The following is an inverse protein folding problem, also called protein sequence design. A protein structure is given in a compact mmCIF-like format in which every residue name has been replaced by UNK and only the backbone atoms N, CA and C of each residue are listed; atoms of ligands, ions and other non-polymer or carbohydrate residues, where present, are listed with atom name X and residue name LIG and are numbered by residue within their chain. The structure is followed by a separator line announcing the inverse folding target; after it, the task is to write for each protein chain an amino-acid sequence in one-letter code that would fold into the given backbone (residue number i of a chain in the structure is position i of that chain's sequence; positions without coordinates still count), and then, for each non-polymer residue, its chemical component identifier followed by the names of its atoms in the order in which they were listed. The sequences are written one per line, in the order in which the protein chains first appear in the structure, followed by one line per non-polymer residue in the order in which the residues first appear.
data_IF_071749355015
#
_entry.id   IF_071749355015
#
_cell.length_a   1.000
_cell.length_b   1.000
_cell.length_c   1.000
_cell.angle_alpha   90.00
_cell.angle_beta   90.00
_cell.angle_gamma   90.00
#
_symmetry.space_group_name_H-M   'P 1'
#
loop_
_entity.id
_entity.type
_entity.pdbx_description
1 polymer ?
#
# COMPACT_ATOMS: atom_id res chain seq x y z
N UNK A 1 9.42 -21.57 12.03
CA UNK A 1 10.90 -21.33 11.72
C UNK A 1 10.99 -19.81 11.67
N UNK A 2 11.31 -19.18 12.92
CA UNK A 2 11.64 -18.04 13.05
C UNK A 2 13.08 -17.87 13.34
N UNK A 3 14.18 -17.42 12.68
CA UNK A 3 15.63 -16.90 12.97
C UNK A 3 15.92 -15.67 13.57
N UNK A 4 16.25 -15.18 14.62
CA UNK A 4 16.51 -14.01 15.44
C UNK A 4 17.99 -14.08 15.51
N UNK A 5 18.47 -13.11 14.66
CA UNK A 5 20.37 -12.36 14.45
C UNK A 5 20.57 -11.10 14.86
N UNK A 6 21.49 -11.40 16.31
CA UNK A 6 21.61 -9.62 16.54
C UNK A 6 23.13 -9.24 16.97
N UNK A 7 23.74 -8.48 16.96
CA UNK A 7 24.82 -8.03 17.83
C UNK A 7 25.07 -7.68 19.07
N UNK A 8 25.46 -7.97 20.12
CA UNK A 8 25.36 -7.93 21.89
C UNK A 8 25.45 -6.84 22.06
N UNK A 9 26.29 -5.61 21.06
CA UNK A 9 26.66 -4.57 21.26
C UNK A 9 25.73 -3.54 20.45
N UNK A 10 24.88 -3.93 19.80
CA UNK A 10 23.94 -2.84 18.75
C UNK A 10 23.58 -1.35 19.29
N UNK A 11 24.36 -0.53 19.10
CA UNK A 11 23.59 0.35 19.48
C UNK A 11 22.83 1.53 18.67
N UNK A 12 22.49 0.84 17.41
CA UNK A 12 21.48 1.39 16.55
C UNK A 12 20.03 0.76 17.00
N UNK A 13 19.56 -0.74 16.97
CA UNK A 13 18.93 -1.31 17.62
C UNK A 13 19.18 -2.19 18.51
N UNK A 14 19.24 -1.74 20.11
CA UNK A 14 19.54 -2.53 21.22
C UNK A 14 19.33 -3.94 20.81
N UNK A 15 19.79 -4.54 21.39
CA UNK A 15 20.07 -6.44 21.58
C UNK A 15 18.65 -6.59 22.61
N UNK A 16 17.93 -6.01 23.25
CA UNK A 16 16.80 -6.01 24.38
C UNK A 16 15.77 -6.32 22.84
N UNK A 17 15.65 -5.62 22.08
CA UNK A 17 14.79 -5.63 21.05
C UNK A 17 14.52 -7.38 20.84
N UNK A 18 15.66 -8.04 20.29
CA UNK A 18 16.01 -9.17 19.97
C UNK A 18 15.36 -10.02 21.14
N UNK A 19 15.42 -9.77 22.38
CA UNK A 19 15.60 -10.26 23.66
C UNK A 19 13.89 -10.54 23.74
N UNK A 20 13.23 -8.81 23.42
CA UNK A 20 11.92 -9.29 23.77
C UNK A 20 10.71 -10.01 22.57
N UNK A 21 11.31 -9.65 21.39
CA UNK A 21 10.82 -10.29 20.26
C UNK A 21 11.08 -12.60 21.02
N UNK A 22 11.52 -12.52 21.24
CA UNK A 22 12.24 -14.15 21.70
C UNK A 22 11.19 -14.22 22.71
N UNK A 23 11.17 -13.75 23.87
CA UNK A 23 10.08 -13.61 25.09
C UNK A 23 9.14 -13.97 24.33
N UNK A 24 8.38 -13.26 23.63
CA UNK A 24 6.97 -12.99 23.11
C UNK A 24 7.02 -14.44 22.33
N UNK A 25 7.43 -14.64 21.63
CA UNK A 25 7.78 -15.91 20.68
C UNK A 25 7.70 -17.37 21.89
N UNK A 26 8.12 -17.25 22.52
CA UNK A 26 8.32 -18.65 23.62
C UNK A 26 6.92 -18.49 24.22
N UNK A 27 5.82 -17.83 24.69
CA UNK A 27 4.59 -17.72 24.72
C UNK A 27 3.18 -18.46 23.84
N UNK A 28 4.17 -18.40 22.87
CA UNK A 28 2.86 -18.79 21.62
C UNK A 28 3.62 -20.35 20.37
N UNK A 29 4.92 -19.96 20.20
CA UNK A 29 5.88 -20.22 18.81
C UNK A 29 6.83 -21.38 19.11
N UNK A 30 7.37 -22.39 18.91
CA UNK A 30 8.25 -23.20 19.63
C UNK A 30 9.61 -23.43 18.77
N UNK A 31 8.95 -23.16 17.43
CA UNK A 31 10.07 -23.40 16.51
C UNK A 31 10.75 -22.27 15.76
N UNK A 32 11.57 -21.35 16.67
CA UNK A 32 12.67 -20.43 16.64
C UNK A 32 14.04 -20.46 17.56
N UNK A 33 14.85 -19.61 16.44
CA UNK A 33 16.35 -19.57 17.42
C UNK A 33 16.47 -18.16 17.54
N UNK A 34 17.12 -17.80 18.65
CA UNK A 34 17.63 -16.40 18.74
C UNK A 34 19.40 -16.70 18.78
N UNK A 35 20.43 -16.34 17.93
CA UNK A 35 21.63 -15.99 18.22
C UNK A 35 21.95 -14.62 18.10
N UNK A 36 22.94 -14.30 19.43
CA UNK A 36 23.47 -13.30 19.72
C UNK A 36 24.88 -13.28 19.27
N UNK A 37 25.25 -12.17 18.34
CA UNK A 37 27.03 -12.24 18.33
C UNK A 37 27.98 -11.75 19.21
N UNK A 38 28.31 -11.78 20.06
CA UNK A 38 29.30 -11.52 21.26
C UNK A 38 30.32 -10.72 20.41
N UNK A 39 30.24 -9.23 20.92
CA UNK A 39 31.29 -8.33 20.34
C UNK A 39 30.90 -7.65 19.12
N UNK A 40 29.64 -8.17 18.16
CA UNK A 40 28.94 -7.07 17.31
C UNK A 40 28.20 -6.10 17.57
N UNK A 41 28.29 -4.58 16.50
CA UNK A 41 27.59 -3.88 16.66
C UNK A 41 26.60 -3.98 15.56
N UNK A 42 25.98 -3.08 15.29
CA UNK A 42 24.89 -2.91 14.31
C UNK A 42 24.87 -3.50 12.95
N UNK A 43 26.08 -3.58 12.31
CA UNK A 43 26.55 -3.90 10.84
C UNK A 43 27.64 -4.34 11.73
N UNK A 44 28.10 -6.19 10.99
CA UNK A 44 29.36 -6.26 11.23
C UNK A 44 29.54 -7.39 9.85
N UNK A 45 30.53 -7.75 9.80
CA UNK A 45 31.21 -9.02 9.07
C UNK A 45 31.68 -10.39 9.77
N UNK A 46 31.53 -11.59 9.02
CA UNK A 46 32.38 -12.46 9.16
C UNK A 46 33.76 -12.10 8.98
N UNK A 47 35.08 -12.76 10.03
CA UNK A 47 36.26 -12.30 9.60
C UNK A 47 36.50 -12.81 8.17
N UNK A 48 35.88 -15.00 7.80
CA UNK A 48 36.22 -15.59 7.03
C UNK A 48 35.36 -14.88 5.85
N UNK A 49 35.01 -13.76 6.00
CA UNK A 49 34.02 -13.45 4.51
C UNK A 49 33.82 -12.15 4.56
N UNK A 50 34.40 -11.58 2.83
CA UNK A 50 34.08 -9.96 3.14
C UNK A 50 32.50 -10.23 2.41
N UNK A 51 31.77 -9.62 3.88
CA UNK A 51 29.75 -9.41 3.45
C UNK A 51 29.71 -8.82 4.35
N UNK A 52 28.06 -8.68 4.99
CA UNK A 52 27.67 -8.27 6.04
C UNK A 52 26.83 -9.20 6.84
N UNK A 53 27.63 -10.06 7.71
CA UNK A 53 27.36 -11.31 8.94
C UNK A 53 25.68 -11.34 9.19
N UNK A 54 25.60 -9.74 9.19
CA UNK A 54 24.24 -9.47 9.82
C UNK A 54 23.16 -9.22 9.04
N UNK A 55 22.99 -10.03 8.03
CA UNK A 55 22.30 -10.06 7.01
C UNK A 55 22.49 -11.22 6.03
N UNK A 56 23.64 -11.92 5.78
CA UNK A 56 23.98 -13.32 5.06
C UNK A 56 24.64 -14.17 6.31
N UNK A 57 23.80 -14.58 7.29
CA UNK A 57 24.43 -15.86 8.45
C UNK A 57 23.80 -17.14 7.57
N UNK A 58 25.14 -18.07 7.51
CA UNK A 58 24.74 -18.95 7.07
C UNK A 58 23.84 -19.80 7.89
N UNK A 59 23.47 -20.08 9.26
CA UNK A 59 22.97 -20.57 9.88
C UNK A 59 21.46 -20.17 9.50
N UNK A 60 20.93 -19.21 9.68
CA UNK A 60 19.72 -18.26 9.25
C UNK A 60 19.16 -18.69 7.95
N UNK A 61 20.16 -19.06 6.34
CA UNK A 61 19.86 -19.92 5.54
C UNK A 61 19.93 -21.29 5.25
N UNK A 62 20.66 -21.97 6.44
CA UNK A 62 20.03 -23.49 6.63
C UNK A 62 18.84 -23.76 7.31
N UNK A 63 18.22 -22.45 8.00
CA UNK A 63 16.71 -22.71 8.37
C UNK A 63 16.12 -22.39 7.14
N UNK A 64 16.32 -21.58 6.92
CA UNK A 64 15.52 -21.56 5.28
C UNK A 64 15.31 -22.59 4.11
N UNK A 65 16.49 -23.44 4.14
CA UNK A 65 16.61 -24.41 3.19
C UNK A 65 15.31 -25.43 3.95
N UNK A 66 15.88 -25.82 5.18
CA UNK A 66 15.05 -27.00 5.79
C UNK A 66 13.57 -26.30 6.47
N UNK A 67 13.21 -25.64 5.72
CA UNK A 67 12.24 -24.64 6.33
C UNK A 67 11.22 -24.01 5.17
N UNK A 68 10.49 -25.67 4.36
CA UNK A 68 9.92 -25.06 3.09
C UNK A 68 8.31 -24.57 3.27
N UNK A 69 7.94 -23.95 2.65
CA UNK A 69 6.55 -23.56 2.85
C UNK A 69 6.03 -25.00 1.99
N UNK A 70 4.36 -24.72 2.90
CA UNK A 70 3.16 -26.19 2.31
C UNK A 70 2.81 -25.53 1.05
N UNK A 71 2.45 -26.91 0.38
CA UNK A 71 1.58 -26.05 -1.19
C UNK A 71 0.30 -25.48 -0.90
N UNK A 72 -0.51 -24.96 -1.36
CA UNK A 72 -1.38 -24.57 -1.16
C UNK A 72 -2.74 -25.36 -1.57
N UNK A 73 -2.05 -26.56 -1.71
CA UNK A 73 -3.13 -27.99 -2.17
C UNK A 73 -2.96 -28.59 -0.71
N UNK A 74 -1.79 -28.61 0.38
CA UNK A 74 -1.67 -29.55 1.41
C UNK A 74 -1.70 -28.06 2.41
N UNK A 75 -2.15 -27.15 2.35
CA UNK A 75 -2.90 -26.05 3.42
C UNK A 75 -4.21 -26.65 3.99
N UNK A 76 -4.46 -26.89 4.98
CA UNK A 76 -5.66 -27.03 5.55
C UNK A 76 -6.46 -26.28 6.77
N UNK A 77 -5.25 -25.62 6.82
CA UNK A 77 -5.98 -24.11 7.62
C UNK A 77 -5.38 -22.89 7.59
N UNK A 78 -5.77 -21.64 7.30
CA UNK A 78 -5.09 -20.42 6.80
C UNK A 78 -5.05 -19.32 8.29
N UNK A 79 -4.53 -18.26 8.61
CA UNK A 79 -4.53 -17.45 9.63
C UNK A 79 -4.07 -16.27 8.95
N UNK A 80 -4.57 -15.61 8.10
CA UNK A 80 -4.26 -14.62 7.69
C UNK A 80 -4.57 -12.96 8.36
N UNK A 81 -3.63 -11.98 8.51
CA UNK A 81 -3.74 -10.82 8.25
C UNK A 81 -2.98 -9.74 7.30
N UNK A 82 -3.73 -8.77 6.91
CA UNK A 82 -2.87 -8.07 5.74
C UNK A 82 -3.86 -6.35 6.55
N UNK A 83 -2.43 -5.65 6.67
CA UNK A 83 -2.95 -4.00 6.76
C UNK A 83 -4.01 -3.71 5.62
N UNK A 84 -2.88 -3.89 4.21
CA UNK A 84 -3.39 -3.27 3.10
C UNK A 84 -3.11 -4.64 2.06
N UNK A 85 -4.29 -4.93 1.46
CA UNK A 85 -4.16 -5.92 0.13
C UNK A 85 -3.38 -5.05 -0.89
N UNK A 86 -3.21 -4.09 -1.23
CA UNK A 86 -1.86 -3.56 -1.74
C UNK A 86 -0.40 -3.99 -1.39
N UNK A 87 -0.28 -4.48 -0.32
CA UNK A 87 1.20 -5.27 0.32
C UNK A 87 0.96 -6.32 0.62
N UNK A 88 0.16 -6.65 1.21
CA UNK A 88 0.31 -8.40 0.80
C UNK A 88 -1.40 -9.04 1.06
N UNK A 89 -1.90 -9.29 -0.25
CA UNK A 89 -3.39 -10.14 -0.27
C UNK A 89 -3.31 -11.49 -0.13
N UNK A 90 -2.37 -12.22 -0.39
CA UNK A 90 -2.74 -13.63 -0.70
C UNK A 90 -1.45 -14.80 0.59
N UNK A 91 -2.36 -15.53 1.39
CA UNK A 91 -1.62 -16.19 1.98
C UNK A 91 -2.88 -17.87 1.64
N UNK A 92 -1.32 -18.91 1.09
CA UNK A 92 -2.24 -20.09 0.29
C UNK A 92 -2.84 -20.05 -0.54
N UNK A 93 -4.25 -20.41 -0.30
CA UNK A 93 -5.21 -20.27 -1.16
C UNK A 93 -6.52 -19.54 -1.07
N UNK A 94 -6.05 -18.69 0.20
CA UNK A 94 -6.78 -17.43 0.23
C UNK A 94 -6.41 -15.84 -0.22
N UNK A 95 -7.32 -15.17 -1.39
CA UNK A 95 -6.91 -13.88 -1.59
C UNK A 95 -7.92 -12.94 -0.59
N UNK A 96 -7.44 -11.49 -0.24
CA UNK A 96 -8.24 -10.72 -0.11
C UNK A 96 -8.19 -9.39 -0.85
N UNK A 97 -9.29 -8.92 -1.64
CA UNK A 97 -9.25 -8.58 -2.67
C UNK A 97 -9.01 -6.97 -2.07
N UNK A 98 -9.62 -6.56 -1.54
CA UNK A 98 -11.00 -5.06 -0.75
C UNK A 98 -11.21 -5.51 0.59
N UNK A 99 -11.08 -4.36 1.58
CA UNK A 99 -11.28 -3.77 2.98
C UNK A 99 -12.67 -3.49 2.96
N UNK A 100 -12.99 -3.20 4.28
CA UNK A 100 -14.34 -2.64 4.45
C UNK A 100 -13.95 -0.92 4.41
N UNK A 101 -13.07 -0.90 5.48
CA UNK A 101 -12.08 0.20 6.19
C UNK A 101 -11.27 0.26 5.79
N UNK A 102 -10.59 0.53 4.69
CA UNK A 102 -9.13 1.05 4.71
C UNK A 102 -8.19 0.91 5.49
N UNK A 103 -7.04 0.34 5.73
CA UNK A 103 -5.71 0.48 6.65
C UNK A 103 -6.51 -0.22 7.81
N UNK A 104 -7.50 -0.56 7.67
CA UNK A 104 -7.65 -1.11 9.15
C UNK A 104 -7.70 -2.57 9.24
N UNK A 105 -6.56 -3.31 10.23
CA UNK A 105 -6.05 -5.01 9.46
C UNK A 105 -7.48 -5.67 9.32
N UNK A 106 -7.20 -6.12 8.04
CA UNK A 106 -8.10 -7.20 7.67
C UNK A 106 -7.64 -9.00 8.01
N UNK A 107 -8.37 -9.63 8.62
CA UNK A 107 -8.30 -11.01 8.95
C UNK A 107 -9.34 -11.94 8.62
N UNK A 108 -8.69 -13.19 8.07
CA UNK A 108 -9.57 -13.98 7.86
C UNK A 108 -8.95 -15.60 8.61
N UNK A 109 -9.80 -16.32 9.49
CA UNK A 109 -9.30 -17.68 9.81
C UNK A 109 -10.24 -18.57 9.49
N UNK A 110 -9.60 -19.05 8.43
CA UNK A 110 -10.41 -20.48 7.83
C UNK A 110 -9.89 -21.93 7.49
N UNK A 111 -10.48 -22.70 7.47
CA UNK A 111 -10.21 -24.44 7.50
C UNK A 111 -10.78 -24.45 6.12
N UNK A 112 -9.29 -25.25 5.36
CA UNK A 112 -10.15 -26.38 4.09
C UNK A 112 -10.23 -27.51 4.78
N UNK A 113 -11.65 -28.47 4.00
CA UNK A 113 -11.78 -29.43 4.44
C UNK A 113 -12.40 -30.67 3.14
N UNK A 114 -11.06 -30.70 2.59
CA UNK A 114 -11.36 -31.54 1.04
C UNK A 114 -12.14 -32.73 0.74
N UNK A 115 -12.16 -33.16 1.88
CA UNK A 115 -12.80 -34.75 1.99
C UNK A 115 -14.00 -34.09 2.12
N UNK A 116 -14.47 -33.32 3.03
CA UNK A 116 -16.49 -32.55 3.08
C UNK A 116 -16.23 -32.05 2.21
N UNK A 117 -15.34 -31.62 1.34
CA UNK A 117 -15.40 -30.35 0.04
C UNK A 117 -15.54 -28.77 0.63
N UNK A 118 -15.72 -28.34 1.42
CA UNK A 118 -16.04 -27.33 2.31
C UNK A 118 -14.27 -26.24 2.75
N UNK A 119 -15.13 -25.17 2.71
CA UNK A 119 -14.06 -24.25 3.53
C UNK A 119 -14.94 -23.95 4.99
N UNK A 120 -14.46 -23.50 5.87
CA UNK A 120 -15.13 -23.05 6.95
C UNK A 120 -14.30 -21.65 7.90
N UNK A 121 -15.05 -20.80 8.01
CA UNK A 121 -14.38 -19.72 8.95
C UNK A 121 -14.83 -18.05 8.88
N UNK A 122 -14.01 -17.60 9.22
CA UNK A 122 -14.69 -15.87 9.74
C UNK A 122 -13.43 -15.48 9.14
N UNK A 123 -14.16 -13.96 9.28
CA UNK A 123 -13.33 -12.86 8.86
C UNK A 123 -13.54 -11.30 9.37
N UNK A 124 -12.60 -10.40 9.48
CA UNK A 124 -12.90 -9.38 9.85
C UNK A 124 -12.67 -8.25 8.67
N UNK A 125 -12.69 -7.45 9.00
CA UNK A 125 -13.08 -6.03 7.65
C UNK A 125 -12.18 -6.77 6.30
N UNK A 126 -12.87 -7.46 5.93
CA UNK A 126 -13.11 -7.86 4.45
C UNK A 126 -14.27 -7.69 3.48
N UNK A 127 -13.94 -7.08 2.62
CA UNK A 127 -15.46 -6.46 1.60
C UNK A 127 -15.43 -7.56 0.42
N UNK A 128 -14.21 -7.88 -0.21
CA UNK A 128 -14.15 -9.28 -1.03
C UNK A 128 -12.95 -10.05 -1.29
N UNK A 129 -13.01 -10.88 -1.26
CA UNK A 129 -12.19 -12.11 -1.37
C UNK A 129 -12.22 -13.26 -2.06
N UNK A 130 -10.90 -14.05 -2.47
CA UNK A 130 -10.70 -15.08 -3.39
C UNK A 130 -10.58 -16.40 -2.67
N UNK A 131 -11.05 -17.09 -3.10
CA UNK A 131 -10.63 -18.51 -2.71
C UNK A 131 -10.31 -19.63 -3.66
N UNK A 132 -8.78 -19.83 -4.13
CA UNK A 132 -8.60 -20.73 -4.83
C UNK A 132 -9.23 -22.54 -4.59
N UNK A 133 -9.77 -22.93 -5.75
CA UNK A 133 -10.08 -24.61 -5.48
C UNK A 133 -9.36 -25.36 -5.70
N UNK A 134 -8.28 -25.30 -5.90
CA UNK A 134 -6.91 -26.18 -5.89
C UNK A 134 -7.12 -27.36 -4.61
N UNK A 135 -7.59 -26.72 -3.36
CA UNK A 135 -7.50 -28.09 -2.33
C UNK A 135 -8.98 -28.92 -3.03
N UNK A 136 -9.32 -28.99 -4.03
CA UNK A 136 -10.56 -30.00 -4.52
C UNK A 136 -10.39 -30.43 -5.55
N UNK A 137 -10.16 -31.91 -6.27
CA UNK A 137 -10.23 -32.29 -7.11
C UNK A 137 -11.71 -32.46 -7.68
N UNK A 138 -11.44 -32.32 -9.13
CA UNK A 138 -12.99 -32.67 -9.91
C UNK A 138 -14.38 -31.65 -9.95
N UNK A 139 -15.73 -32.09 -10.51
CA UNK A 139 -16.35 -31.01 -10.35
C UNK A 139 -17.67 -30.52 -10.04
N UNK A 140 -17.74 -31.71 -8.56
CA UNK A 140 -18.52 -31.23 -7.83
C UNK A 140 -18.59 -29.82 -7.57
N UNK A 141 -19.84 -29.21 -6.36
CA UNK A 141 -19.68 -27.89 -5.79
C UNK A 141 -18.85 -28.36 -4.81
N UNK A 142 -18.38 -26.84 -3.98
CA UNK A 142 -17.75 -26.57 -2.98
C UNK A 142 -18.97 -25.99 -1.71
N UNK A 143 -18.53 -26.36 -0.94
CA UNK A 143 -19.22 -25.82 0.49
C UNK A 143 -18.72 -24.54 0.95
N UNK A 144 -18.72 -23.50 1.19
CA UNK A 144 -18.77 -22.41 2.07
C UNK A 144 -19.45 -21.93 2.58
N UNK A 145 -18.79 -21.95 3.90
CA UNK A 145 -19.46 -21.53 5.51
C UNK A 145 -18.29 -20.57 6.06
N UNK A 146 -18.88 -19.06 5.50
CA UNK A 146 -18.27 -17.72 5.98
C UNK A 146 -19.10 -17.11 7.01
N UNK A 147 -18.51 -16.40 8.08
CA UNK A 147 -19.60 -15.92 8.82
C UNK A 147 -20.94 -16.06 8.93
N UNK A 148 -21.17 -17.44 9.17
CA UNK A 148 -22.29 -17.88 9.17
C UNK A 148 -23.47 -17.96 7.87
N UNK A 149 -22.67 -17.62 6.68
CA UNK A 149 -23.75 -17.30 5.10
C UNK A 149 -23.34 -18.75 4.78
N UNK A 150 -23.88 -19.49 4.52
CA UNK A 150 -23.24 -20.77 3.70
C UNK A 150 -23.85 -21.09 2.31
N UNK A 151 -22.75 -21.06 1.73
CA UNK A 151 -22.52 -20.71 -0.12
C UNK A 151 -22.45 -21.86 -0.91
N UNK A 152 -23.23 -22.72 -1.77
CA UNK A 152 -22.85 -23.90 -2.58
C UNK A 152 -22.02 -23.27 -3.91
N UNK A 153 -20.75 -23.21 -4.08
CA UNK A 153 -19.67 -22.44 -5.47
C UNK A 153 -19.75 -24.05 -6.14
N UNK A 154 -19.62 -23.53 -7.98
CA UNK A 154 -19.28 -24.24 -8.62
C UNK A 154 -17.69 -24.45 -8.73
N UNK A 155 -17.09 -26.01 -8.84
CA UNK A 155 -15.51 -26.10 -8.63
C UNK A 155 -15.34 -25.88 -9.82
N UNK A 156 -16.14 -26.16 -11.30
CA UNK A 156 -15.94 -26.19 -12.71
C UNK A 156 -14.53 -27.31 -12.74
N UNK A 157 -13.80 -27.14 -12.77
CA UNK A 157 -12.48 -28.14 -13.84
C UNK A 157 -11.69 -28.53 -12.62
N UNK A 158 -11.70 -27.88 -11.44
CA UNK A 158 -10.71 -27.86 -10.08
C UNK A 158 -10.12 -27.00 -9.89
N UNK A 159 -9.33 -26.45 -11.02
CA UNK A 159 -8.39 -25.33 -11.05
C UNK A 159 -8.82 -23.70 -10.84
N UNK A 160 -10.15 -23.19 -10.63
CA UNK A 160 -10.45 -22.00 -10.59
C UNK A 160 -10.23 -21.75 -9.34
N UNK A 161 -10.89 -20.48 -9.26
CA UNK A 161 -11.17 -19.30 -7.96
C UNK A 161 -12.06 -19.18 -8.14
N UNK A 162 -12.80 -18.92 -6.67
CA UNK A 162 -13.95 -18.21 -6.68
C UNK A 162 -13.93 -16.96 -5.77
N UNK A 163 -14.96 -15.97 -5.99
CA UNK A 163 -14.93 -14.61 -5.81
C UNK A 163 -16.15 -14.67 -4.80
N UNK A 164 -15.91 -14.12 -3.61
CA UNK A 164 -16.78 -14.10 -2.47
C UNK A 164 -16.94 -12.23 -2.14
N UNK A 165 -18.19 -11.63 -2.44
CA UNK A 165 -18.28 -10.44 -1.73
C UNK A 165 -19.35 -10.15 -0.78
N UNK A 166 -18.64 -9.66 0.27
CA UNK A 166 -19.64 -9.21 1.71
C UNK A 166 -21.02 -8.72 1.04
N UNK A 167 -22.28 -8.57 1.68
CA UNK A 167 -23.09 -8.08 1.18
C UNK A 167 -24.04 -7.92 2.89
N UNK A 168 -24.81 -7.13 3.05
CA UNK A 168 -25.44 -6.47 4.29
C UNK A 168 -26.01 -7.44 4.87
N UNK A 169 -26.51 -8.56 3.60
CA UNK A 169 -26.96 -10.13 4.56
C UNK A 169 -26.20 -11.41 4.96
N UNK A 170 -24.71 -11.10 4.64
CA UNK A 170 -23.71 -12.10 4.58
C UNK A 170 -23.23 -11.98 3.23
N UNK A 171 -22.29 -12.98 2.90
CA UNK A 171 -21.70 -13.28 1.72
C UNK A 171 -22.28 -14.00 0.25
N UNK A 172 -22.21 -13.12 -0.79
CA UNK A 172 -22.73 -13.94 -1.72
C UNK A 172 -21.37 -13.93 -3.05
N UNK A 173 -21.53 -15.23 -4.08
CA UNK A 173 -21.05 -15.67 -5.13
C UNK A 173 -21.12 -13.67 -5.72
N UNK A 174 -19.42 -13.47 -6.37
CA UNK A 174 -18.84 -11.82 -6.93
C UNK A 174 -17.91 -13.04 -7.70
N UNK A 175 -17.77 -11.38 -9.40
CA UNK A 175 -16.72 -11.41 -10.32
C UNK A 175 -15.62 -11.04 -9.17
N UNK A 176 -14.51 -10.97 -10.11
CA UNK A 176 -13.52 -10.31 -9.55
C UNK A 176 -13.09 -8.95 -9.46
N UNK A 177 -12.75 -8.41 -8.95
CA UNK A 177 -12.59 -6.67 -8.59
C UNK A 177 -11.99 -6.26 -10.05
N UNK A 178 -13.50 -5.40 -10.75
CA UNK A 178 -13.08 -4.36 -11.85
C UNK A 178 -11.99 -3.52 -11.94
N UNK A 179 -11.33 -3.06 -12.97
CA UNK A 179 -9.59 -2.95 -12.98
C UNK A 179 -9.65 -1.50 -12.23
N UNK A 180 -10.73 -0.88 -12.48
CA UNK A 180 -11.21 0.23 -12.16
C UNK A 180 -11.05 1.05 -10.53
N UNK A 181 -11.73 -0.42 -10.00
CA UNK A 181 -12.21 -0.56 -8.42
C UNK A 181 -10.45 -0.69 -7.53
N UNK A 182 -10.24 -0.48 -6.42
CA UNK A 182 -8.62 -0.96 -5.38
C UNK A 182 -9.17 -2.45 -5.63
N UNK A 183 -8.08 -2.63 -5.35
CA UNK A 183 -7.74 -4.45 -5.74
C UNK A 183 -5.71 -4.20 -5.18
N UNK A 184 -5.39 -5.43 -4.80
CA UNK A 184 -3.90 -6.13 -4.63
C UNK A 184 -3.02 -5.18 -6.41
N UNK A 185 -2.05 -4.30 -5.64
CA UNK A 185 -1.34 -3.67 -6.24
C UNK A 185 -2.12 -2.49 -7.18
N UNK A 186 -3.11 -1.98 -6.35
CA UNK A 186 -3.98 -0.61 -6.54
C UNK A 186 -4.88 -0.36 -5.49
N UNK A 187 -4.33 -0.48 -4.37
CA UNK A 187 -5.19 -0.49 -2.92
C UNK A 187 -4.99 1.22 -2.08
N UNK A 188 -4.10 1.99 -3.10
CA UNK A 188 -3.77 3.11 -2.00
C UNK A 188 -3.11 2.53 -0.96
N UNK A 189 -1.99 3.47 -0.11
CA UNK A 189 -2.65 5.05 -0.12
C UNK A 189 -1.38 5.87 -0.81
N UNK A 190 -1.17 6.79 -0.43
CA UNK A 190 -0.56 7.94 -1.57
C UNK A 190 0.68 7.51 -2.07
N UNK A 191 1.44 6.62 -1.28
CA UNK A 191 3.24 6.17 -1.73
C UNK A 191 3.29 5.09 -1.80
N UNK A 192 1.92 4.35 -2.45
CA UNK A 192 1.45 3.14 -3.77
C UNK A 192 1.87 3.49 -4.77
N UNK A 193 1.52 5.37 -4.93
CA UNK A 193 1.91 5.49 -6.42
C UNK A 193 3.42 5.34 -7.04
N UNK A 194 4.28 5.20 -5.68
CA UNK A 194 5.74 5.13 -6.17
C UNK A 194 6.55 3.46 -6.05
N UNK A 195 5.85 2.71 -6.39
CA UNK A 195 5.53 1.31 -6.73
C UNK A 195 5.64 0.89 -7.78
N UNK A 196 4.94 1.52 -9.11
CA UNK A 196 5.18 1.14 -10.32
C UNK A 196 5.83 1.98 -11.42
N UNK A 197 7.01 1.71 -11.16
CA UNK A 197 8.25 2.76 -12.32
C UNK A 197 7.89 3.82 -12.38
N UNK A 198 7.52 4.70 -11.36
CA UNK A 198 7.00 5.93 -11.50
C UNK A 198 8.21 7.05 -11.76
N UNK A 199 7.79 8.16 -12.54
CA UNK A 199 8.04 9.41 -13.19
C UNK A 199 7.53 10.44 -12.63
N UNK A 200 8.68 11.75 -12.46
CA UNK A 200 8.53 12.58 -11.70
C UNK A 200 7.83 13.97 -12.97
N UNK A 201 6.82 14.34 -13.10
CA UNK A 201 6.34 15.45 -13.79
C UNK A 201 5.82 16.95 -13.52
N UNK A 202 7.09 17.75 -13.61
CA UNK A 202 6.54 18.93 -13.52
C UNK A 202 6.16 20.13 -14.43
N UNK A 203 5.12 21.11 -13.77
CA UNK A 203 4.02 21.72 -14.49
C UNK A 203 4.84 23.32 -14.39
N UNK A 204 4.55 23.67 -16.16
CA UNK A 204 5.36 24.45 -16.42
C UNK A 204 4.60 25.74 -17.14
N UNK A 205 3.03 25.27 -16.51
CA UNK A 205 2.10 26.97 -17.33
C UNK A 205 1.95 27.43 -15.87
N UNK A 206 2.94 27.38 -14.53
CA UNK A 206 2.38 28.75 -13.64
C UNK A 206 3.66 29.99 -14.10
N UNK A 207 3.69 30.69 -13.10
CA UNK A 207 3.81 31.92 -13.11
C UNK A 207 5.67 30.98 -12.86
N UNK A 208 6.99 32.35 -12.78
CA UNK A 208 7.81 32.10 -12.96
C UNK A 208 8.31 30.80 -11.35
N UNK A 209 7.64 31.77 -10.93
CA UNK A 209 7.90 31.22 -8.83
C UNK A 209 7.61 29.74 -8.92
N UNK A 210 6.02 29.80 -9.26
CA UNK A 210 5.44 27.89 -9.27
C UNK A 210 6.25 27.07 -10.07
N UNK A 211 6.41 27.36 -11.52
CA UNK A 211 7.65 26.70 -12.29
C UNK A 211 8.93 26.19 -11.36
N UNK A 212 9.17 27.42 -10.97
CA UNK A 212 10.64 26.87 -10.29
C UNK A 212 10.54 26.18 -9.03
N UNK A 213 9.12 26.03 -8.47
CA UNK A 213 9.38 25.53 -6.92
C UNK A 213 9.15 24.19 -7.64
N UNK A 214 7.98 24.05 -8.97
CA UNK A 214 7.04 22.51 -9.33
C UNK A 214 8.42 21.50 -9.96
N UNK A 215 9.80 22.39 -10.26
CA UNK A 215 10.84 21.55 -10.78
C UNK A 215 11.82 21.37 -9.59
N UNK A 216 12.14 22.50 -8.82
CA UNK A 216 12.96 22.25 -7.49
C UNK A 216 12.44 20.91 -6.29
N UNK A 217 11.07 20.81 -6.82
CA UNK A 217 10.38 20.15 -5.90
C UNK A 217 10.60 18.31 -6.21
N UNK A 218 10.45 18.22 -7.74
CA UNK A 218 10.57 16.81 -8.69
C UNK A 218 12.22 16.60 -8.61
N UNK A 219 13.10 17.91 -8.54
CA UNK A 219 14.15 17.39 -8.49
C UNK A 219 14.95 16.60 -6.78
N UNK A 220 14.47 17.68 -5.92
CA UNK A 220 14.56 17.30 -4.36
C UNK A 220 14.00 15.77 -4.02
N UNK A 221 12.59 15.34 -4.85
CA UNK A 221 12.04 14.23 -4.08
C UNK A 221 12.97 12.93 -4.97
N UNK A 222 13.65 13.37 -6.43
CA UNK A 222 14.03 12.16 -6.88
C UNK A 222 15.88 12.10 -6.22
N UNK A 223 16.58 13.21 -5.52
CA UNK A 223 17.87 12.85 -5.05
C UNK A 223 17.70 12.29 -3.66
N UNK A 224 16.08 12.47 -2.92
CA UNK A 224 15.72 11.72 -1.77
C UNK A 224 15.46 9.76 -1.90
N UNK A 225 14.48 10.39 -3.19
CA UNK A 225 14.79 8.52 -3.24
C UNK A 225 15.70 8.05 -4.01
N UNK A 226 16.75 8.24 -4.71
CA UNK A 226 18.24 8.38 -4.85
C UNK A 226 18.77 7.93 -3.67
N UNK A 227 19.16 9.19 -2.55
CA UNK A 227 19.62 8.70 -1.06
C UNK A 227 19.28 7.70 -0.40
N UNK A 228 17.32 7.12 -0.43
CA UNK A 228 16.98 6.29 0.62
C UNK A 228 16.71 5.10 0.22
N UNK A 229 15.72 5.22 -0.92
CA UNK A 229 15.73 4.08 -2.19
C UNK A 229 17.03 3.21 -3.40
N UNK A 230 17.90 3.71 -3.32
CA UNK A 230 18.56 3.72 -4.38
C UNK A 230 18.42 3.71 -5.70
N UNK A 231 17.30 4.22 -6.03
CA UNK A 231 16.62 4.18 -7.55
C UNK A 231 16.80 5.80 -8.33
N UNK A 232 16.70 5.54 -9.28
CA UNK A 232 17.00 7.37 -10.41
C UNK A 232 15.52 7.59 -11.12
N UNK A 233 14.75 8.15 -10.39
CA UNK A 233 13.26 8.15 -11.47
C UNK A 233 13.57 9.46 -12.66
N UNK A 234 12.99 9.63 -13.48
CA UNK A 234 13.19 10.30 -14.58
C UNK A 234 12.15 11.40 -14.01
N UNK A 235 12.46 12.57 -14.21
CA UNK A 235 12.12 14.55 -13.95
C UNK A 235 11.71 14.32 -15.60
N UNK A 236 10.57 15.45 -15.55
CA UNK A 236 10.28 15.59 -17.03
C UNK A 236 9.64 16.72 -17.29
N UNK A 237 9.52 17.57 -17.79
CA UNK A 237 8.46 18.90 -17.78
C UNK A 237 6.89 18.21 -18.43
N UNK A 238 5.93 18.38 -18.00
CA UNK A 238 4.43 18.21 -18.37
C UNK A 238 4.48 18.70 -19.91
N UNK A 239 5.00 19.12 -20.66
CA UNK A 239 5.21 19.44 -21.97
C UNK A 239 6.00 18.33 -22.82
N UNK A 240 6.87 17.76 -22.01
CA UNK A 240 7.60 16.12 -22.39
C UNK A 240 6.55 14.87 -22.30
N UNK A 241 5.91 14.87 -21.37
CA UNK A 241 5.39 13.66 -21.01
C UNK A 241 4.79 13.20 -22.16
N UNK A 242 4.50 11.58 -22.32
CA UNK A 242 3.50 11.17 -23.30
C UNK A 242 2.76 9.65 -23.08
N UNK A 243 1.86 9.57 -23.41
CA UNK A 243 1.36 8.53 -22.45
C UNK A 243 1.66 7.30 -23.24
N UNK A 244 2.22 7.44 -24.39
CA UNK A 244 2.38 5.98 -24.62
C UNK A 244 3.99 5.18 -24.21
N UNK A 245 4.79 6.28 -24.68
CA UNK A 245 6.18 6.39 -24.14
C UNK A 245 6.08 6.34 -22.66
N UNK A 246 5.39 6.61 -21.85
CA UNK A 246 5.67 5.58 -20.56
C UNK A 246 4.02 4.86 -19.71
N UNK A 247 3.40 4.26 -20.86
CA UNK A 247 2.74 3.12 -20.17
C UNK A 247 2.95 2.55 -19.24
N UNK A 248 1.80 2.22 -18.41
CA UNK A 248 1.80 1.37 -17.60
C UNK A 248 2.94 1.97 -16.22
N UNK A 249 3.08 3.12 -16.02
CA UNK A 249 4.77 3.51 -15.32
C UNK A 249 3.28 4.96 -14.32
N UNK A 250 3.72 4.69 -12.90
CA UNK A 250 2.79 5.88 -12.27
C UNK A 250 3.54 7.50 -12.50
N UNK A 251 2.88 8.50 -12.52
CA UNK A 251 2.78 9.39 -12.77
C UNK A 251 2.91 10.61 -11.58
N UNK A 252 3.91 11.28 -10.76
CA UNK A 252 3.62 11.89 -10.06
C UNK A 252 3.95 13.65 -10.39
N UNK A 253 2.89 13.94 -10.53
CA UNK A 253 2.87 15.16 -11.06
C UNK A 253 3.26 16.06 -9.60
N UNK A 254 3.95 17.31 -10.59
CA UNK A 254 4.05 18.97 -9.30
C UNK A 254 3.44 19.91 -9.73
N UNK A 255 2.76 20.57 -9.11
CA UNK A 255 1.54 21.33 -9.40
C UNK A 255 0.52 20.96 -10.22
N UNK A 256 -0.79 22.05 -9.73
CA UNK A 256 -2.12 22.31 -9.72
C UNK A 256 -2.60 22.12 -11.14
N UNK A 257 -3.93 22.22 -11.42
CA UNK A 257 -4.65 22.41 -12.43
C UNK A 257 -4.40 23.39 -13.39
N UNK A 258 -4.28 24.91 -12.72
CA UNK A 258 -3.75 26.10 -13.81
C UNK A 258 -2.03 25.53 -13.62
N UNK A 259 -1.20 25.28 -13.03
CA UNK A 259 0.28 25.23 -13.46
C UNK A 259 1.02 23.80 -14.03
N UNK A 260 -0.20 22.36 -13.91
CA UNK A 260 0.61 21.62 -14.86
C UNK A 260 -0.52 21.40 -16.08
N UNK A 261 0.53 21.25 -17.45
CA UNK A 261 -0.59 20.98 -18.87
C UNK A 261 -1.82 20.03 -19.00
N UNK A 262 -0.75 18.80 -17.58
CA UNK A 262 -1.24 17.35 -17.75
C UNK A 262 -2.54 16.99 -17.04
N UNK A 263 -2.75 17.93 -16.18
CA UNK A 263 -4.14 17.97 -15.41
C UNK A 263 -5.17 17.37 -15.61
N UNK A 264 -5.64 17.48 -16.79
CA UNK A 264 -6.76 17.43 -17.21
C UNK A 264 -6.81 16.07 -18.36
N UNK A 265 -5.78 15.79 -18.73
CA UNK A 265 -5.71 14.42 -18.93
C UNK A 265 -5.31 13.43 -18.62
N UNK A 266 -4.88 13.49 -17.28
CA UNK A 266 -4.57 12.32 -16.33
C UNK A 266 -5.37 12.35 -15.24
N UNK A 267 -6.12 13.30 -14.67
CA UNK A 267 -7.03 13.16 -14.13
C UNK A 267 -8.61 13.81 -13.99
N UNK A 268 -9.39 13.24 -15.67
CA UNK A 268 -10.16 13.83 -15.68
C UNK A 268 -11.51 13.05 -15.05
N UNK A 269 -11.68 12.26 -13.79
CA UNK A 269 -12.72 12.21 -13.24
C UNK A 269 -12.17 12.09 -11.81
N UNK A 270 -11.56 12.37 -11.46
CA UNK A 270 -11.26 12.42 -10.19
C UNK A 270 -11.37 13.56 -9.54
N UNK A 271 -12.48 12.82 -8.06
CA UNK A 271 -12.77 13.81 -7.05
C UNK A 271 -12.07 15.06 -6.56
N UNK A 272 -10.99 14.94 -6.56
CA UNK A 272 -9.83 15.86 -6.12
C UNK A 272 -9.54 16.92 -7.01
N UNK A 273 -9.72 18.34 -7.29
CA UNK A 273 -9.55 19.41 -8.27
C UNK A 273 -8.69 20.49 -6.95
N UNK A 274 -7.70 20.54 -7.74
CA UNK A 274 -6.73 21.22 -7.27
C UNK A 274 -6.29 22.65 -7.75
N UNK A 275 -6.93 23.86 -7.63
CA UNK A 275 -6.41 24.85 -8.22
C UNK A 275 -5.66 26.41 -7.61
N UNK A 276 -5.69 27.85 -8.14
CA UNK A 276 -5.20 28.94 -7.38
C UNK A 276 -6.00 28.91 -6.39
N UNK A 277 -5.82 29.36 -5.29
CA UNK A 277 -7.15 29.54 -4.08
C UNK A 277 -7.79 28.89 -3.73
N UNK A 278 -8.05 27.82 -4.12
CA UNK A 278 -8.77 26.13 -3.67
C UNK A 278 -8.53 24.92 -3.71
N UNK A 279 -9.09 24.25 -2.95
CA UNK A 279 -8.79 22.64 -3.08
C UNK A 279 -10.53 22.29 -3.14
N UNK A 280 -11.29 21.52 -4.32
CA UNK A 280 -12.40 20.65 -4.34
C UNK A 280 -12.45 19.32 -4.02
N UNK A 281 -13.34 18.98 -3.25
CA UNK A 281 -13.35 17.32 -3.10
C UNK A 281 -14.56 16.97 -3.07
N UNK A 282 -14.92 16.50 -4.30
CA UNK A 282 -16.37 16.32 -4.64
C UNK A 282 -17.06 17.71 -4.51
N UNK A 283 -18.06 17.34 -3.37
CA UNK A 283 -19.00 18.93 -3.62
C UNK A 283 -18.58 19.40 -2.29
N UNK A 284 -17.12 19.36 -2.06
CA UNK A 284 -16.74 20.40 -0.58
C UNK A 284 -15.69 21.22 -1.25
N UNK A 285 -15.45 22.53 -1.12
CA UNK A 285 -14.62 23.06 -1.49
C UNK A 285 -14.04 23.94 -0.22
N UNK A 286 -12.59 23.55 -0.20
CA UNK A 286 -11.88 24.60 0.82
C UNK A 286 -10.81 25.71 0.13
N UNK A 287 -11.01 26.64 0.50
CA UNK A 287 -10.63 27.88 -0.01
C UNK A 287 -9.21 28.53 1.00
N UNK A 288 -8.41 28.47 0.43
CA UNK A 288 -7.13 29.36 0.70
C UNK A 288 -5.87 29.38 0.06
N UNK A 289 -5.20 30.32 0.05
CA UNK A 289 -3.86 30.48 -0.95
C UNK A 289 -2.58 29.44 -0.26
N UNK A 290 -3.00 29.14 0.70
CA UNK A 290 -2.08 28.28 1.25
C UNK A 290 -1.58 26.79 1.52
N UNK A 291 -2.72 25.97 1.22
CA UNK A 291 -3.71 24.74 1.39
C UNK A 291 -2.24 23.78 0.44
N UNK A 292 -1.42 23.33 1.03
CA UNK A 292 -0.83 22.04 0.42
C UNK A 292 -2.01 20.82 0.10
N UNK A 293 -1.58 20.05 -0.62
CA UNK A 293 -2.17 19.00 -1.22
C UNK A 293 -1.50 18.09 -1.32
N UNK A 294 -1.56 16.77 -1.10
CA UNK A 294 -1.00 15.09 -1.65
C UNK A 294 -2.40 14.35 -1.96
N UNK A 295 -2.41 13.67 -2.89
CA UNK A 295 -3.49 12.63 -3.42
C UNK A 295 -2.73 11.64 -4.06
N UNK A 296 -3.49 9.98 -4.33
CA UNK A 296 -3.38 9.22 -5.32
C UNK A 296 -4.48 9.36 -5.77
N UNK A 297 -4.33 9.23 -7.45
CA UNK A 297 -6.13 8.79 -8.15
C UNK A 297 -5.50 7.38 -8.88
N UNK A 298 -6.21 6.37 -9.52
CA UNK A 298 -6.40 5.55 -10.32
C UNK A 298 -6.16 6.11 -11.82
N UNK A 299 -4.66 5.97 -12.55
CA UNK A 299 -4.34 5.84 -14.05
C UNK A 299 -5.26 5.38 -15.03
N UNK A 300 -6.47 6.13 -15.61
CA UNK A 300 -7.53 5.67 -16.27
C UNK A 300 -6.84 4.72 -17.32
N UNK A 301 -5.96 4.84 -17.91
CA UNK A 301 -5.68 4.33 -19.11
C UNK A 301 -4.34 3.17 -18.74
N UNK A 302 -4.15 2.82 -17.65
CA UNK A 302 -3.32 1.34 -16.92
C UNK A 302 -4.17 0.98 -15.52
N UNK A 303 -4.03 -0.32 -15.84
CA UNK A 303 -4.53 -1.52 -14.82
C UNK A 303 -4.35 -0.99 -13.34
N UNK A 304 -3.08 -0.89 -13.52
CA UNK A 304 -1.80 -0.98 -12.26
C UNK A 304 -1.55 0.50 -11.86
N UNK A 305 -0.96 1.32 -12.42
CA UNK A 305 -0.33 2.75 -12.72
C UNK A 305 -1.53 3.86 -11.39
N UNK A 306 -0.66 4.58 -10.59
CA UNK A 306 -1.71 5.83 -10.60
C UNK A 306 -1.16 6.87 -11.19
N UNK A 307 -1.71 7.99 -10.87
CA UNK A 307 -1.42 9.21 -10.57
C UNK A 307 -1.34 9.76 -9.27
N UNK A 308 0.34 10.41 -8.80
CA UNK A 308 0.17 10.74 -7.64
C UNK A 308 0.27 11.75 -7.79
N UNK A 309 -0.42 13.23 -7.07
CA UNK A 309 -0.13 15.01 -7.09
C UNK A 309 0.44 15.45 -5.57
N UNK A 310 1.96 15.88 -5.80
CA UNK A 310 2.45 17.16 -4.80
C UNK A 310 2.16 18.17 -5.45
N UNK A 311 0.88 19.38 -4.36
CA UNK A 311 0.55 20.38 -5.10
C UNK A 311 0.26 21.34 -3.92
N UNK A 312 -0.69 22.78 -4.09
CA UNK A 312 -0.85 23.65 -3.33
C UNK A 312 -1.57 24.62 -4.12
N UNK A 313 -2.28 25.50 -3.23
CA UNK A 313 -3.56 25.92 -4.00
C UNK A 313 -2.53 27.66 -4.18
N UNK A 314 -1.67 28.07 -3.71
CA UNK A 314 -0.51 29.18 -3.79
C UNK A 314 0.62 27.86 -3.63
N UNK A 315 2.19 29.55 -3.37
CA UNK A 315 3.45 29.10 -2.93
C UNK A 315 3.44 28.93 -2.05
N UNK A 316 2.92 29.18 -0.99
CA UNK A 316 2.93 28.57 0.90
C UNK A 316 2.37 27.44 0.36
N UNK A 317 1.48 27.21 0.40
CA UNK A 317 0.69 25.50 0.44
C UNK A 317 1.73 24.76 -0.58
N UNK A 318 2.33 25.08 -1.59
CA UNK A 318 3.40 24.55 -2.72
C UNK A 318 4.46 23.81 -1.66
N UNK A 319 5.43 25.18 -0.99
CA UNK A 319 6.27 25.04 -0.73
C UNK A 319 5.80 24.06 0.98
N UNK A 320 4.73 24.10 1.73
CA UNK A 320 4.55 23.41 2.80
C UNK A 320 4.61 22.12 2.46
N UNK A 321 4.67 21.51 1.03
CA UNK A 321 4.51 20.13 1.11
C UNK A 321 6.50 19.43 0.72
N UNK A 322 7.09 20.41 1.03
CA UNK A 322 8.55 20.04 0.90
C UNK A 322 8.66 20.14 2.16
N UNK A 323 8.11 19.96 3.34
CA UNK A 323 8.07 19.32 4.63
C UNK A 323 6.82 17.55 4.68
N UNK A 324 6.69 17.45 3.89
CA UNK A 324 6.17 16.42 3.60
C UNK A 324 7.40 14.59 3.88
N UNK A 325 7.63 13.61 4.52
CA UNK A 325 8.33 12.72 4.42
C UNK A 325 8.22 11.87 4.04
N UNK A 326 7.04 11.62 2.86
CA UNK A 326 7.27 10.36 1.83
C UNK A 326 7.69 9.01 1.87
N UNK A 327 8.74 9.42 1.53
CA UNK A 327 10.03 8.63 1.42
C UNK A 327 10.68 8.12 2.53
N UNK A 328 9.80 8.70 3.79
CA UNK A 328 10.48 7.86 5.34
C UNK A 328 9.68 6.84 5.86
N UNK A 329 10.06 5.71 6.42
CA UNK A 329 9.48 4.49 7.19
C UNK A 329 8.78 5.21 8.60
N UNK A 330 7.54 4.52 8.85
CA UNK A 330 6.65 5.33 10.07
C UNK A 330 6.07 6.56 9.74
N UNK A 331 6.12 7.32 8.15
CA UNK A 331 4.91 7.89 8.03
C UNK A 331 3.85 7.52 6.84
N UNK A 332 3.00 7.56 7.32
CA UNK A 332 1.84 7.10 6.37
C UNK A 332 0.92 8.40 5.99
N UNK A 333 0.63 8.18 4.89
CA UNK A 333 -0.30 9.09 4.13
C UNK A 333 -1.28 8.67 3.78
N UNK A 334 -2.37 9.29 4.15
CA UNK A 334 -3.73 8.82 2.98
C UNK A 334 -4.27 9.14 1.54
N UNK A 335 -4.78 8.51 1.16
CA UNK A 335 -5.15 8.39 0.14
C UNK A 335 -5.38 10.13 -0.59
N UNK A 336 -5.89 11.48 0.26
CA UNK A 336 -5.83 12.48 0.07
C UNK A 336 -5.70 12.94 1.61
N UNK A 337 -4.73 14.03 1.55
CA UNK A 337 -4.25 15.21 2.72
C UNK A 337 -4.69 16.36 2.11
N UNK A 338 -4.70 17.23 2.94
CA UNK A 338 -5.21 18.71 2.69
C UNK A 338 -4.82 19.48 3.98
N UNK A 339 -3.79 20.47 3.68
CA UNK A 339 -2.92 21.25 5.20
C UNK A 339 -2.64 22.38 4.74
N UNK A 340 -2.93 22.79 5.95
CA UNK A 340 -2.18 24.30 5.83
C UNK A 340 -0.81 24.43 6.73
N UNK A 341 -0.49 25.76 6.69
CA UNK A 341 1.18 26.05 7.62
C UNK A 341 1.03 26.07 9.36
N UNK A 342 -0.30 26.15 9.75
CA UNK A 342 -0.96 25.59 10.80
C UNK A 342 -0.79 24.38 11.58
N UNK A 343 -0.30 23.24 10.48
CA UNK A 343 -0.03 21.90 11.02
C UNK A 343 1.19 21.50 11.56
N UNK A 344 1.89 22.68 11.39
CA UNK A 344 3.71 23.02 11.26
C UNK A 344 3.86 23.26 13.28
N UNK A 345 2.52 24.23 13.65
CA UNK A 345 2.23 24.72 14.84
C UNK A 345 1.06 24.09 15.78
N UNK A 346 0.48 23.11 15.07
CA UNK A 346 -1.30 22.66 16.07
C UNK A 346 -1.08 21.06 15.87
N UNK A 347 -0.29 20.77 14.57
CA UNK A 347 -0.58 19.24 14.22
C UNK A 347 -1.88 19.09 13.42
N UNK A 348 -2.83 18.15 13.83
CA UNK A 348 -4.05 18.22 13.57
C UNK A 348 -4.96 18.95 13.15
N UNK A 349 -5.13 20.02 13.71
CA UNK A 349 -5.83 21.51 13.73
C UNK A 349 -5.56 21.91 12.71
N UNK A 350 -4.31 22.05 11.90
CA UNK A 350 -3.81 22.67 10.34
C UNK A 350 -4.31 21.45 9.20
N UNK A 351 -4.82 20.16 9.71
CA UNK A 351 -5.32 19.57 8.28
C UNK A 351 -6.72 20.07 8.12
N UNK A 352 -7.41 19.99 6.73
CA UNK A 352 -8.64 20.85 6.25
C UNK A 352 -9.32 19.75 5.68
N UNK A 353 -8.32 18.10 4.96
CA UNK A 353 -9.31 16.93 5.06
C UNK A 353 -8.26 15.90 4.96
N UNK A 354 -8.70 14.99 5.04
CA UNK A 354 -8.05 13.44 5.30
C UNK A 354 -8.87 12.16 5.24
N UNK A 355 -8.23 11.48 4.20
CA UNK A 355 -9.14 10.41 4.26
C UNK A 355 -8.57 9.21 3.02
N UNK A 356 -9.12 8.52 2.41
CA UNK A 356 -9.17 7.38 1.91
C UNK A 356 -10.34 6.99 1.06
N UNK A 357 -10.23 7.03 -0.37
CA UNK A 357 -11.29 6.86 -1.30
C UNK A 357 -11.87 5.56 -1.00
N UNK A 358 -13.10 5.20 -1.02
CA UNK A 358 -14.25 3.93 -0.83
C UNK A 358 -13.21 2.84 -2.64
N UNK A 359 -14.00 1.65 -2.29
CA UNK A 359 -12.98 0.35 -3.13
C UNK A 359 -13.61 0.89 -4.77
N UNK A 360 -14.16 1.89 -5.09
CA UNK A 360 -14.57 2.55 -6.51
C UNK A 360 -13.90 3.84 -6.39
N UNK A 361 -12.79 4.23 -5.48
CA UNK A 361 -12.00 5.19 -5.64
C UNK A 361 -12.92 6.26 -5.36
N UNK A 362 -14.85 6.95 -5.11
CA UNK A 362 -14.99 7.61 -4.92
C UNK A 362 -14.50 7.69 -3.05
N UNK A 363 -15.13 9.41 -3.33
CA UNK A 363 -15.33 10.49 -1.75
C UNK A 363 -16.48 9.76 -0.96
N UNK A 364 -18.07 9.75 -1.46
CA UNK A 364 -19.02 9.39 -1.12
C UNK A 364 -19.18 8.23 0.14
N UNK A 365 -18.18 6.65 -0.55
CA UNK A 365 -18.23 5.27 -0.15
C UNK A 365 -16.36 5.38 0.65
N UNK A 366 -15.85 6.48 0.55
CA UNK A 366 -14.66 6.46 1.02
C UNK A 366 -14.47 6.72 2.69
N UNK A 367 -13.20 7.03 3.11
CA UNK A 367 -13.75 6.72 4.93
C UNK A 367 -12.89 8.64 4.54
N UNK A 368 -13.51 9.74 5.20
CA UNK A 368 -12.69 11.02 4.95
C UNK A 368 -12.87 11.69 6.07
N UNK A 369 -12.21 12.24 6.72
CA UNK A 369 -12.60 14.10 7.62
C UNK A 369 -12.08 14.97 6.63
N UNK A 370 -13.18 15.89 7.61
CA UNK A 370 -12.87 17.69 7.07
C UNK A 370 -13.04 18.02 8.25
N UNK A 371 -11.85 18.88 7.95
CA UNK A 371 -11.87 20.34 9.24
C UNK A 371 -13.39 21.07 9.03
N UNK A 372 -14.06 21.31 10.49
CA UNK A 372 -15.30 21.86 10.28
C UNK A 372 -15.24 23.50 9.95
#
# INVERSE_FOLDING_TARGET
GVYILHGDQDDNVPVTEARTMAARLQEFHRDFTLYEQPGAGHWWGAPSDPGAGCVDWPPMFDLFQRRIMARPDETRHVDFTTANPGVSATMQWLTIHQQIVPLKPSSASLRCDPAGRRFVGTTDNVALLELSLLPFDGDKPVQVDLDRTKLSVPCGDGKGSVYLQRSQNGWRLASPPPLEQKRPGRAGPFKEAFSHGFVLVYGTAGTAEENAWAFRKARCDAETFWYRGNGAPEILADTEFDLKSYRDRSVILYGNADTNRLWTKLLPTCPVQVSRGAVKVEDRTIAGDDLACLFCFPRHDSAAAYVAVVCGTGLTGMRLTDRAPYFISGTPFPDLLVWTPDALLKGTAGVRAAGFFGNDWSVSKGDFAFAP
#
